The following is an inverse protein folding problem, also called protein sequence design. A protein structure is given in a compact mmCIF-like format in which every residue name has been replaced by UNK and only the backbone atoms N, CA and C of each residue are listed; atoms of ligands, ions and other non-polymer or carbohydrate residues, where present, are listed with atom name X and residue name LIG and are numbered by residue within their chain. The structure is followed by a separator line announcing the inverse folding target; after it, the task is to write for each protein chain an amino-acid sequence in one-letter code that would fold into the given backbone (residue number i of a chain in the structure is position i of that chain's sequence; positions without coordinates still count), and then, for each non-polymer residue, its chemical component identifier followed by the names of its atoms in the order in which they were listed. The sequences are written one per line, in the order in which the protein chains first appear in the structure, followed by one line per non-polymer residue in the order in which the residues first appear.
data_IF_114905080947
#
_entry.id   IF_114905080947
#
_cell.length_a   1.000
_cell.length_b   1.000
_cell.length_c   1.000
_cell.angle_alpha   90.00
_cell.angle_beta   90.00
_cell.angle_gamma   90.00
#
_symmetry.space_group_name_H-M   'P 1'
#
loop_
_entity.id
_entity.type
_entity.pdbx_description
1 polymer ?
#
# COMPACT_ATOMS: atom_id res chain seq x y z
N UNK A 1 -7.27 2.66 4.42
CA UNK A 1 -7.89 3.87 5.67
C UNK A 1 -8.80 3.25 6.53
N UNK A 2 -9.20 3.62 7.91
CA UNK A 2 -9.94 2.73 8.76
C UNK A 2 -10.98 3.88 9.17
N UNK A 3 -12.27 4.01 9.00
CA UNK A 3 -13.10 4.73 9.06
C UNK A 3 -13.58 4.09 10.06
N UNK A 4 -14.07 5.08 11.03
CA UNK A 4 -14.94 4.59 12.62
C UNK A 4 -15.68 5.84 12.68
N UNK A 5 -17.14 5.20 12.19
CA UNK A 5 -18.54 6.02 12.44
C UNK A 5 -19.76 5.17 12.94
N UNK A 6 -20.45 6.10 14.25
CA UNK A 6 -21.36 5.60 14.40
C UNK A 6 -22.87 5.10 13.36
N UNK A 7 -23.59 3.97 14.06
CA UNK A 7 -24.43 3.48 13.56
C UNK A 7 -25.43 4.29 12.93
N UNK A 8 -25.88 5.25 13.82
CA UNK A 8 -26.68 6.37 12.88
C UNK A 8 -26.87 6.80 11.86
N UNK A 9 -25.37 7.28 11.73
CA UNK A 9 -24.63 8.59 11.04
C UNK A 9 -24.31 7.46 9.54
N UNK A 10 -23.97 6.00 9.97
CA UNK A 10 -23.84 4.99 8.86
C UNK A 10 -25.16 4.58 8.15
N UNK A 11 -26.61 4.47 9.00
CA UNK A 11 -27.91 4.55 8.50
C UNK A 11 -28.24 5.59 7.47
N UNK A 12 -27.72 6.43 7.49
CA UNK A 12 -28.32 7.72 6.68
C UNK A 12 -27.45 8.01 5.57
N UNK A 13 -26.17 7.32 5.59
CA UNK A 13 -25.41 7.12 4.35
C UNK A 13 -24.88 5.99 4.09
N UNK A 14 -25.89 4.83 3.85
CA UNK A 14 -25.25 3.47 3.77
C UNK A 14 -24.46 3.26 2.34
N UNK A 15 -24.89 4.03 1.59
CA UNK A 15 -24.00 3.66 -0.09
C UNK A 15 -22.79 4.05 -0.23
N UNK A 16 -22.89 5.45 1.05
CA UNK A 16 -21.26 6.24 0.30
C UNK A 16 -20.63 5.42 1.41
N UNK A 17 -20.99 4.71 2.35
CA UNK A 17 -20.01 3.88 3.30
C UNK A 17 -19.86 2.78 2.80
N UNK A 18 -20.48 2.05 1.97
CA UNK A 18 -20.24 0.72 1.27
C UNK A 18 -19.39 0.92 -0.01
N UNK A 19 -19.75 1.83 -0.66
CA UNK A 19 -18.59 2.50 -1.86
C UNK A 19 -17.48 2.59 -1.02
N UNK A 20 -16.57 3.42 -0.07
CA UNK A 20 -15.76 3.27 0.30
C UNK A 20 -14.96 2.14 0.83
N UNK A 21 -16.09 0.80 1.41
CA UNK A 21 -15.76 -0.12 1.77
C UNK A 21 -15.17 -1.06 -0.02
N UNK A 22 -16.05 -0.78 -0.39
CA UNK A 22 -15.59 -1.47 -2.20
C UNK A 22 -14.46 -0.83 -2.86
N UNK A 23 -14.26 0.85 -2.33
CA UNK A 23 -12.77 0.78 -2.73
C UNK A 23 -11.13 0.61 -1.92
N UNK A 24 -11.43 -0.15 -0.63
CA UNK A 24 -10.71 -1.06 0.29
C UNK A 24 -10.79 -0.40 0.93
N UNK A 25 -11.48 0.95 2.08
CA UNK A 25 -12.11 0.91 3.21
C UNK A 25 -12.29 0.43 3.89
N UNK A 26 -11.45 0.15 5.30
CA UNK A 26 -12.52 -0.28 6.58
C UNK A 26 -13.20 0.70 7.20
N UNK A 27 -14.84 -0.08 7.29
CA UNK A 27 -15.32 1.07 7.75
C UNK A 27 -15.85 -0.37 9.17
N UNK A 28 -15.42 0.33 10.45
CA UNK A 28 -16.52 0.22 11.48
C UNK A 28 -17.23 0.69 12.07
N UNK A 29 -17.95 0.38 12.49
CA UNK A 29 -19.56 0.62 12.78
C UNK A 29 -19.32 0.25 14.69
N UNK A 30 -19.63 1.46 15.06
CA UNK A 30 -19.41 1.43 16.85
C UNK A 30 -21.04 1.98 17.15
N UNK A 31 -21.47 1.16 17.87
CA UNK A 31 -23.00 2.13 18.75
C UNK A 31 -22.21 2.92 19.87
N UNK A 32 -22.93 4.19 19.98
CA UNK A 32 -22.21 4.90 20.91
C UNK A 32 -23.78 4.55 22.44
N UNK A 33 -24.25 4.02 22.05
CA UNK A 33 -24.92 3.56 23.91
C UNK A 33 -23.98 2.06 24.14
N UNK A 34 -23.18 1.26 23.64
CA UNK A 34 -23.12 0.56 23.70
C UNK A 34 -21.66 0.14 24.24
N UNK A 35 -20.81 1.14 23.48
CA UNK A 35 -19.16 1.25 23.54
C UNK A 35 -18.51 0.01 23.11
N UNK A 36 -19.23 -0.64 21.91
CA UNK A 36 -19.16 -1.86 21.48
C UNK A 36 -18.71 -1.87 19.68
N UNK A 37 -17.83 -2.34 19.93
CA UNK A 37 -17.37 -2.37 18.06
C UNK A 37 -18.54 -3.60 18.03
N UNK A 38 -19.67 -3.44 17.08
CA UNK A 38 -20.33 -4.15 16.45
C UNK A 38 -19.94 -4.97 15.61
N UNK A 39 -19.51 -4.13 14.13
CA UNK A 39 -19.55 -4.49 13.13
C UNK A 39 -18.44 -3.83 11.65
N UNK A 40 -17.06 -4.78 11.70
CA UNK A 40 -16.07 -4.26 10.54
C UNK A 40 -17.02 -4.77 8.69
N UNK A 41 -16.92 -3.58 8.28
CA UNK A 41 -17.11 -3.74 6.90
C UNK A 41 -15.66 -3.23 6.19
N UNK A 42 -15.27 -4.72 5.49
CA UNK A 42 -14.00 -4.39 4.60
C UNK A 42 -14.83 -5.39 3.32
N UNK A 43 -14.41 -4.20 2.31
CA UNK A 43 -14.15 -4.79 0.92
C UNK A 43 -13.16 -5.43 0.57
N UNK A 44 -13.10 -6.26 -0.21
CA UNK A 44 -12.13 -6.86 -0.73
C UNK A 44 -11.72 -6.60 -2.04
N UNK A 45 -10.81 -5.31 -2.42
CA UNK A 45 -10.25 -5.05 -3.14
C UNK A 45 -10.56 -5.85 -4.52
N UNK A 46 -10.86 -5.48 -5.68
CA UNK A 46 -10.62 -6.47 -6.92
C UNK A 46 -9.63 -6.81 -7.90
N UNK A 47 -8.97 -7.65 -7.90
CA UNK A 47 -7.59 -7.62 -8.44
C UNK A 47 -8.03 -6.93 -9.45
N UNK A 48 -7.50 -6.41 -9.93
CA UNK A 48 -7.31 -5.53 -11.58
C UNK A 48 -5.79 -5.80 -12.20
N UNK A 49 -6.07 -6.35 -12.90
CA UNK A 49 -4.49 -6.83 -13.54
C UNK A 49 -3.66 -5.55 -14.26
N UNK A 50 -4.61 -4.89 -15.27
CA UNK A 50 -4.05 -3.23 -15.72
C UNK A 50 -3.50 -2.51 -14.76
N UNK A 51 -4.16 -2.09 -13.36
CA UNK A 51 -3.46 -1.85 -12.59
C UNK A 51 -2.36 -2.31 -11.87
N UNK A 52 -2.36 -3.31 -12.23
CA UNK A 52 -1.17 -4.43 -11.36
C UNK A 52 0.17 -4.25 -12.50
N UNK A 53 -0.37 -4.52 -13.64
CA UNK A 53 0.60 -4.39 -14.90
C UNK A 53 1.28 -3.04 -14.95
N UNK A 54 0.57 -2.03 -14.73
CA UNK A 54 1.01 -1.05 -15.06
C UNK A 54 2.31 -0.18 -13.49
N UNK A 55 1.28 -1.01 -12.71
CA UNK A 55 2.66 -0.44 -11.70
C UNK A 55 3.86 -1.57 -11.78
N UNK A 56 3.63 -3.01 -12.46
CA UNK A 56 4.77 -3.84 -12.21
C UNK A 56 5.50 -2.89 -13.37
N UNK A 57 4.94 -2.48 -14.11
CA UNK A 57 5.91 -1.39 -15.84
C UNK A 57 6.52 -0.41 -14.67
N UNK A 58 6.19 0.79 -14.45
CA UNK A 58 7.03 1.38 -13.45
C UNK A 58 8.12 0.97 -12.84
N UNK A 59 7.88 -0.34 -11.93
CA UNK A 59 8.62 -0.72 -10.87
C UNK A 59 9.87 -1.27 -12.16
N UNK A 60 9.24 -2.04 -12.82
CA UNK A 60 10.68 -2.60 -13.71
C UNK A 60 11.94 -1.53 -14.45
N UNK A 61 10.96 -0.52 -14.72
CA UNK A 61 12.14 0.58 -15.18
C UNK A 61 13.15 1.01 -14.10
N UNK A 62 12.49 1.03 -12.58
CA UNK A 62 13.86 1.05 -11.46
C UNK A 62 14.70 0.42 -12.03
N UNK A 63 14.90 -0.96 -11.95
CA UNK A 63 15.66 -2.02 -12.60
C UNK A 63 16.70 -1.79 -13.84
N UNK A 64 16.90 -0.78 -14.09
CA UNK A 64 17.03 -0.65 -15.47
C UNK A 64 19.17 0.50 -15.40
N UNK A 65 20.08 -0.31 -16.25
CA UNK A 65 21.04 0.14 -16.31
C UNK A 65 20.95 1.75 -16.64
N UNK A 66 19.73 2.21 -17.10
CA UNK A 66 19.96 3.63 -17.67
C UNK A 66 19.73 4.59 -15.72
N UNK A 67 19.10 3.93 -15.58
CA UNK A 67 18.70 4.39 -14.34
C UNK A 67 19.60 3.95 -12.81
N UNK A 68 20.41 3.06 -12.96
CA UNK A 68 21.54 2.62 -12.13
C UNK A 68 22.90 2.11 -12.86
N UNK A 69 23.55 3.47 -13.58
CA UNK A 69 24.94 2.98 -14.00
C UNK A 69 25.53 1.85 -14.00
N UNK A 70 25.70 2.18 -12.31
CA UNK A 70 26.49 1.03 -10.83
C UNK A 70 25.92 -0.21 -11.29
N UNK A 71 25.14 -0.48 -12.28
CA UNK A 71 24.50 -2.00 -12.09
C UNK A 71 24.89 -2.49 -13.96
N UNK A 72 25.76 -1.48 -14.73
CA UNK A 72 26.34 -2.08 -16.20
C UNK A 72 26.44 -3.34 -16.41
N UNK A 73 27.36 -3.51 -15.72
CA UNK A 73 28.27 -4.67 -15.45
C UNK A 73 28.31 -5.76 -14.16
N UNK A 74 28.71 -6.65 -14.58
CA UNK A 74 28.73 -7.92 -13.32
C UNK A 74 30.14 -7.06 -12.18
N UNK A 75 31.17 -6.45 -12.34
CA UNK A 75 32.33 -5.79 -11.92
C UNK A 75 31.89 -4.55 -11.35
N UNK A 76 30.96 -4.09 -11.89
CA UNK A 76 30.39 -2.63 -11.36
C UNK A 76 29.20 -2.87 -10.11
N UNK A 77 28.72 -3.89 -10.49
CA UNK A 77 27.70 -4.44 -9.26
C UNK A 77 28.46 -4.62 -8.04
N UNK A 78 29.38 -5.15 -8.58
CA UNK A 78 30.18 -5.96 -7.15
C UNK A 78 30.79 -4.63 -6.79
N UNK A 79 31.53 -3.46 -7.31
CA UNK A 79 32.46 -2.38 -6.55
C UNK A 79 31.16 -1.76 -5.86
N UNK A 80 30.01 -1.52 -6.70
CA UNK A 80 28.80 -0.52 -5.46
C UNK A 80 28.67 -1.12 -4.26
N UNK A 81 28.50 -3.00 -4.36
CA UNK A 81 27.97 -3.42 -3.29
C UNK A 81 28.76 -3.13 -2.05
N UNK A 82 30.28 -3.24 -2.94
CA UNK A 82 31.78 -3.42 -1.37
C UNK A 82 31.76 -1.89 -1.10
N UNK A 83 31.51 -1.02 -2.16
CA UNK A 83 31.25 0.47 -1.39
C UNK A 83 30.41 0.81 -0.48
N UNK A 84 28.78 0.36 -0.83
CA UNK A 84 28.18 0.26 -0.06
C UNK A 84 28.18 -0.31 1.38
N UNK A 85 28.92 -1.82 1.31
CA UNK A 85 28.75 -1.90 2.55
C UNK A 85 30.09 -1.02 3.37
N UNK A 86 30.96 -0.73 2.88
CA UNK A 86 31.71 -0.13 3.38
C UNK A 86 31.38 1.11 4.09
N UNK A 87 30.82 1.74 3.39
CA UNK A 87 29.86 2.97 3.63
C UNK A 87 28.82 2.83 4.73
N UNK A 88 28.26 1.80 4.74
CA UNK A 88 27.31 1.76 5.85
C UNK A 88 28.15 1.00 7.35
N UNK A 89 29.35 0.68 6.94
CA UNK A 89 29.71 0.01 8.28
C UNK A 89 30.71 1.53 8.94
N UNK A 90 30.77 2.10 8.29
CA UNK A 90 30.72 3.99 8.95
C UNK A 90 29.94 4.29 9.54
N UNK A 91 28.82 4.30 9.51
CA UNK A 91 27.56 4.96 10.17
C UNK A 91 26.87 3.93 11.34
N UNK A 92 27.76 2.54 11.91
CA UNK A 92 26.95 2.03 13.01
C UNK A 92 28.33 2.22 14.35
#
# INVERSE_FOLDING_TARGET
MTIIVPISQFRQHIATYIEKAKNGHIVILKDKKKDQQLVQLVGKKKFNPDAFGKALKAAAGVFSVKNHPEWRTKSDVVKWVEQTRKASDRYF
#
